data_IF_540082736393
#
_entry.id   IF_540082736393
#
_cell.length_a   1.000
_cell.length_b   1.000
_cell.length_c   1.000
_cell.angle_alpha   90.00
_cell.angle_beta   90.00
_cell.angle_gamma   90.00
#
_symmetry.space_group_name_H-M   'P 1'
#
loop_
_entity.id
_entity.type
_entity.pdbx_description
1 polymer ?
#
# COMPACT_ATOMS: atom_id res chain seq x y z
N UNK A 1 23.21 -1.98 -8.34
CA UNK A 1 24.37 -1.81 -9.46
C UNK A 1 24.18 -3.32 -9.84
N UNK A 2 24.99 -3.30 -11.23
CA UNK A 2 25.37 -4.65 -11.57
C UNK A 2 26.62 -5.53 -11.50
N UNK A 3 26.87 -5.89 -10.60
CA UNK A 3 27.81 -6.46 -10.05
C UNK A 3 28.01 -8.13 -9.19
N UNK A 4 29.03 -8.72 -10.17
CA UNK A 4 28.53 -10.17 -9.76
C UNK A 4 28.40 -11.33 -8.56
N UNK A 5 29.66 -10.16 -7.30
CA UNK A 5 29.41 -10.64 -6.14
C UNK A 5 28.01 -10.58 -5.41
N UNK A 6 27.75 -9.52 -5.50
CA UNK A 6 26.46 -9.10 -4.88
C UNK A 6 25.47 -10.07 -5.62
N UNK A 7 25.31 -9.88 -7.14
CA UNK A 7 24.25 -10.77 -7.49
C UNK A 7 24.34 -12.79 -6.92
N UNK A 8 25.33 -12.94 -6.89
CA UNK A 8 25.58 -14.22 -6.08
C UNK A 8 24.55 -14.32 -5.02
N UNK A 9 25.41 -13.57 -4.14
CA UNK A 9 25.18 -13.56 -2.64
C UNK A 9 23.62 -13.44 -2.70
N UNK A 10 23.01 -12.26 -3.30
CA UNK A 10 21.57 -11.91 -3.17
C UNK A 10 20.48 -12.80 -3.88
N UNK A 11 20.57 -13.70 -5.01
CA UNK A 11 20.48 -14.68 -5.17
C UNK A 11 20.62 -15.89 -4.51
N UNK A 12 21.65 -16.48 -3.65
CA UNK A 12 21.84 -17.66 -2.84
C UNK A 12 21.13 -17.25 -1.68
N UNK A 13 20.73 -15.66 -1.30
CA UNK A 13 19.49 -15.42 0.04
C UNK A 13 17.97 -15.82 -0.35
N UNK A 14 18.00 -15.62 -1.84
CA UNK A 14 16.30 -14.94 -1.93
C UNK A 14 16.02 -16.41 -2.39
N UNK A 15 16.99 -17.64 -3.19
CA UNK A 15 16.76 -18.90 -3.55
C UNK A 15 16.19 -19.59 -2.02
N UNK A 16 17.45 -19.71 -1.18
CA UNK A 16 17.55 -20.02 0.12
C UNK A 16 15.61 -19.90 0.51
N UNK A 17 15.43 -18.40 0.80
CA UNK A 17 14.21 -17.87 1.31
C UNK A 17 12.97 -18.71 0.75
N UNK A 18 12.98 -18.87 -0.42
CA UNK A 18 11.98 -19.16 -1.33
C UNK A 18 11.93 -20.83 -1.79
N UNK A 19 13.08 -21.42 -1.21
CA UNK A 19 13.32 -23.03 -0.99
C UNK A 19 12.41 -23.62 0.03
N UNK A 20 12.98 -22.78 1.44
CA UNK A 20 12.79 -22.74 2.58
C UNK A 20 10.84 -22.87 2.44
N UNK A 21 10.09 -21.51 2.12
CA UNK A 21 8.94 -21.33 2.00
C UNK A 21 8.04 -22.39 1.17
N UNK A 22 8.62 -22.86 0.02
CA UNK A 22 8.17 -23.77 -0.85
C UNK A 22 8.16 -24.89 -0.07
N UNK A 23 8.98 -25.77 0.41
CA UNK A 23 9.25 -26.84 1.21
C UNK A 23 8.00 -26.93 2.59
N UNK A 24 7.46 -25.36 3.01
CA UNK A 24 6.60 -25.38 3.89
C UNK A 24 5.43 -25.24 3.58
N UNK A 25 5.02 -25.48 2.39
CA UNK A 25 3.74 -25.15 0.98
C UNK A 25 3.58 -24.10 1.39
N UNK A 26 3.95 -22.74 1.77
CA UNK A 26 3.58 -21.47 2.26
C UNK A 26 3.40 -20.70 1.14
N UNK A 27 3.41 -20.76 -0.36
CA UNK A 27 3.33 -19.93 -1.27
C UNK A 27 1.32 -20.44 -1.15
N UNK A 28 0.41 -19.51 -1.37
CA UNK A 28 -1.03 -19.72 -2.30
C UNK A 28 -1.31 -20.79 -3.15
N UNK A 29 -0.19 -20.82 -3.96
CA UNK A 29 -0.07 -21.49 -5.23
C UNK A 29 -0.06 -23.44 -4.77
N UNK A 30 0.58 -23.56 -3.64
CA UNK A 30 0.55 -24.42 -2.82
C UNK A 30 -0.47 -24.65 -1.46
N UNK A 31 -1.84 -23.92 -1.22
CA UNK A 31 -2.40 -24.02 -0.58
C UNK A 31 -2.07 -22.91 0.85
N UNK A 32 -0.73 -22.19 0.97
CA UNK A 32 0.07 -21.80 1.93
C UNK A 32 -0.70 -20.20 2.13
N UNK A 33 -0.44 -19.29 2.56
CA UNK A 33 -0.55 -17.73 3.02
C UNK A 33 -0.24 -16.20 2.37
N UNK A 34 1.20 -17.19 1.37
CA UNK A 34 2.43 -16.15 0.87
C UNK A 34 1.42 -15.50 -0.60
N UNK A 35 0.58 -14.41 -0.74
CA UNK A 35 -0.02 -14.73 -2.37
C UNK A 35 0.80 -13.63 -2.96
N UNK A 36 2.23 -12.80 -2.42
CA UNK A 36 2.73 -12.64 -3.49
C UNK A 36 3.94 -12.02 -2.57
N UNK A 37 4.98 -11.21 -3.40
CA UNK A 37 6.42 -11.41 -2.82
C UNK A 37 7.38 -10.45 -3.42
N UNK A 38 8.47 -9.49 -3.07
CA UNK A 38 8.63 -8.26 -2.90
C UNK A 38 10.45 -8.50 -3.23
N UNK A 39 10.59 -8.48 -4.59
CA UNK A 39 12.25 -8.58 -5.17
C UNK A 39 12.38 -7.06 -5.00
N UNK A 40 14.20 -6.50 -4.08
CA UNK A 40 14.64 -5.40 -3.85
C UNK A 40 13.85 -4.34 -3.43
N UNK A 41 13.87 -3.20 -2.80
CA UNK A 41 13.15 -2.35 -2.06
C UNK A 41 13.15 -0.54 -2.45
N UNK A 42 12.32 0.15 -2.49
CA UNK A 42 12.84 1.12 -3.41
C UNK A 42 14.10 2.01 -4.58
N UNK A 43 13.80 0.89 -5.23
CA UNK A 43 15.41 0.71 -6.40
C UNK A 43 15.52 2.04 -7.07
N UNK A 44 14.16 2.10 -8.01
CA UNK A 44 13.74 2.80 -8.92
C UNK A 44 14.82 4.41 -8.74
N UNK A 45 14.23 4.78 -7.64
CA UNK A 45 15.62 6.38 -7.48
C UNK A 45 16.94 6.03 -7.54
N UNK A 46 17.56 4.69 -6.77
CA UNK A 46 18.89 4.41 -7.24
C UNK A 46 19.08 4.40 -8.27
N UNK A 47 18.50 3.49 -8.85
CA UNK A 47 18.01 3.18 -10.32
C UNK A 47 18.99 4.30 -11.20
N UNK A 48 18.33 5.38 -11.11
CA UNK A 48 18.21 6.61 -11.64
C UNK A 48 18.98 7.30 -11.34
N UNK A 49 19.92 7.43 -10.29
CA UNK A 49 21.02 7.72 -9.81
C UNK A 49 22.10 7.34 -10.47
N UNK A 50 22.36 5.81 -10.63
CA UNK A 50 23.36 4.81 -11.19
C UNK A 50 23.15 4.22 -11.99
N UNK A 51 21.97 5.00 -13.37
CA UNK A 51 22.09 4.81 -14.61
C UNK A 51 22.36 3.38 -15.33
N UNK A 52 23.09 3.64 -16.37
CA UNK A 52 22.79 2.30 -16.90
C UNK A 52 23.20 0.49 -16.04
N UNK A 53 24.31 1.02 -14.91
CA UNK A 53 24.64 -0.53 -14.49
C UNK A 53 23.31 -0.45 -13.43
N UNK A 54 22.43 0.21 -13.04
CA UNK A 54 21.07 -0.01 -12.35
C UNK A 54 20.01 -0.44 -13.22
N UNK A 55 19.49 0.00 -14.32
CA UNK A 55 18.80 -0.53 -15.39
C UNK A 55 19.34 -2.32 -15.65
N UNK A 56 20.96 -2.50 -15.90
CA UNK A 56 20.97 -3.79 -16.03
C UNK A 56 20.68 -4.84 -14.86
N UNK A 57 20.71 -4.48 -13.58
CA UNK A 57 20.86 -4.74 -12.40
C UNK A 57 19.17 -5.45 -12.11
N UNK A 58 18.29 -4.18 -12.13
CA UNK A 58 16.91 -3.78 -12.40
C UNK A 58 16.02 -5.69 -13.32
N UNK A 59 16.42 -5.25 -14.31
CA UNK A 59 15.81 -6.49 -15.47
C UNK A 59 16.62 -7.64 -14.80
N UNK A 60 17.97 -7.71 -14.72
CA UNK A 60 18.53 -9.36 -13.42
C UNK A 60 17.72 -9.61 -12.63
N UNK A 61 17.90 -8.50 -11.17
CA UNK A 61 16.87 -8.81 -10.45
C UNK A 61 15.11 -9.37 -10.49
N UNK A 62 14.68 -8.93 -11.47
CA UNK A 62 13.49 -9.24 -11.87
C UNK A 62 12.83 -10.17 -12.38
N UNK A 63 13.71 -10.54 -12.98
CA UNK A 63 13.75 -11.83 -13.99
C UNK A 63 14.70 -13.50 -13.06
N UNK A 64 15.77 -12.82 -12.28
CA UNK A 64 15.48 -14.09 -11.00
C UNK A 64 14.82 -14.54 -10.44
N UNK A 65 14.22 -13.06 -9.62
CA UNK A 65 12.61 -13.57 -9.05
C UNK A 65 11.69 -14.19 -9.53
N UNK A 66 11.69 -13.63 -10.83
CA UNK A 66 10.62 -14.42 -11.29
C UNK A 66 10.66 -16.41 -11.66
N UNK A 67 11.82 -16.32 -11.90
CA UNK A 67 12.51 -17.37 -12.60
C UNK A 67 12.16 -18.00 -11.26
N UNK A 68 12.27 -17.94 -10.25
CA UNK A 68 12.17 -18.75 -8.34
C UNK A 68 10.63 -19.58 -8.72
N UNK A 69 9.71 -19.34 -9.87
CA UNK A 69 8.61 -19.55 -9.96
C UNK A 69 7.94 -20.13 -8.94
N UNK A 70 7.72 -19.38 -7.98
CA UNK A 70 7.18 -19.29 -6.29
C UNK A 70 5.27 -19.45 -7.12
N UNK A 71 5.09 -19.61 -7.93
CA UNK A 71 3.23 -19.55 -8.85
C UNK A 71 2.66 -18.80 -7.88
N UNK A 72 2.99 -17.53 -7.72
CA UNK A 72 2.23 -16.30 -7.05
C UNK A 72 2.89 -14.69 -7.50
N UNK A 73 2.46 -13.93 -7.65
CA UNK A 73 2.87 -12.28 -8.34
C UNK A 73 3.91 -12.00 -7.58
N UNK A 74 5.28 -11.18 -8.44
CA UNK A 74 6.44 -10.66 -7.52
C UNK A 74 6.07 -9.35 -8.10
N UNK A 75 6.28 -8.03 -6.99
CA UNK A 75 6.18 -6.88 -7.02
C UNK A 75 7.23 -6.33 -6.78
N UNK A 76 7.63 -4.62 -7.55
CA UNK A 76 8.68 -3.55 -6.85
C UNK A 76 8.09 -2.48 -6.32
N UNK A 77 8.73 -2.24 -4.84
CA UNK A 77 7.58 -0.87 -5.15
C UNK A 77 8.84 0.45 -5.48
N UNK A 78 8.04 1.48 -5.80
CA UNK A 78 9.42 2.58 -6.55
C UNK A 78 9.50 2.08 -7.67
N UNK A 79 9.59 1.21 -8.61
CA UNK A 79 10.11 1.01 -9.53
C UNK A 79 9.67 1.14 -11.08
N UNK A 80 9.41 2.00 -11.40
CA UNK A 80 8.36 2.60 -12.69
C UNK A 80 8.78 1.88 -14.09
N UNK A 81 10.22 1.17 -13.90
CA UNK A 81 10.43 0.54 -14.84
C UNK A 81 10.67 -1.00 -14.62
N UNK A 82 9.89 -1.51 -13.56
CA UNK A 82 9.80 -2.94 -13.34
C UNK A 82 9.09 -3.80 -14.73
N UNK A 83 9.52 -4.58 -14.76
CA UNK A 83 9.64 -4.95 -16.20
C UNK A 83 8.70 -6.48 -16.01
N UNK A 84 7.51 -6.83 -17.15
CA UNK A 84 6.94 -7.89 -16.77
C UNK A 84 7.18 -9.37 -16.15
N UNK A 85 6.80 -10.55 -15.89
CA UNK A 85 5.71 -10.26 -14.89
C UNK A 85 4.96 -9.19 -13.68
N UNK A 86 6.32 -8.61 -13.36
CA UNK A 86 6.53 -7.87 -11.92
C UNK A 86 5.36 -6.93 -11.86
N UNK A 87 4.89 -6.90 -10.81
CA UNK A 87 3.69 -5.08 -10.64
C UNK A 87 4.92 -4.53 -9.71
N UNK A 88 4.91 -3.39 -10.58
CA UNK A 88 5.61 -2.08 -9.84
C UNK A 88 4.23 -1.56 -9.01
N UNK A 89 4.63 -0.92 -7.58
CA UNK A 89 3.80 -0.59 -6.79
C UNK A 89 4.31 0.57 -5.76
N UNK A 90 3.13 1.57 -5.06
CA UNK A 90 3.74 2.29 -4.19
C UNK A 90 4.15 2.85 -2.96
N UNK A 91 4.87 3.55 -2.39
CA UNK A 91 4.92 3.69 -0.96
C UNK A 91 4.90 5.30 -0.94
N UNK A 92 4.22 5.97 0.24
CA UNK A 92 4.10 7.31 0.87
C UNK A 92 2.87 7.64 1.92
N UNK A 93 2.34 8.89 2.09
CA UNK A 93 1.25 8.83 2.73
C UNK A 93 -0.09 8.88 2.03
N UNK A 94 0.11 8.81 0.61
CA UNK A 94 -1.03 9.45 -0.28
C UNK A 94 -0.12 8.63 -1.50
N UNK A 95 -1.21 7.81 -2.34
CA UNK A 95 -0.78 6.92 -3.37
C UNK A 95 -2.01 7.15 -4.57
N UNK A 96 -3.12 7.89 -4.10
CA UNK A 96 -4.40 8.06 -4.90
C UNK A 96 -4.40 8.06 -6.49
N UNK A 97 -3.43 9.20 -6.96
CA UNK A 97 -2.72 8.86 -8.13
C UNK A 97 -1.83 7.94 -8.91
N UNK A 98 -0.91 7.41 -7.88
CA UNK A 98 -0.38 6.16 -9.01
C UNK A 98 -1.28 5.18 -10.24
N UNK A 99 -0.34 4.75 -10.66
CA UNK A 99 -0.83 4.26 -11.90
C UNK A 99 0.49 3.00 -12.00
N UNK A 100 0.16 1.84 -12.18
CA UNK A 100 1.27 0.72 -12.64
C UNK A 100 1.45 0.72 -14.03
N UNK A 101 2.95 0.97 -14.35
CA UNK A 101 3.44 1.30 -15.43
C UNK A 101 2.97 0.31 -16.64
N UNK A 102 1.99 -0.92 -16.41
CA UNK A 102 1.25 -1.52 -17.66
C UNK A 102 -0.42 -1.02 -17.09
N UNK A 103 -1.30 -1.22 -18.19
CA UNK A 103 -2.86 -1.08 -17.50
C UNK A 103 -3.53 -2.22 -17.26
N UNK A 104 -3.26 -3.07 -17.69
CA UNK A 104 -3.07 -4.78 -17.00
C UNK A 104 -2.64 -5.28 -15.57
N UNK A 105 -1.81 -4.32 -15.23
CA UNK A 105 -1.13 -4.37 -13.74
C UNK A 105 -2.40 -3.55 -12.38
N UNK A 106 -2.82 -4.57 -11.73
CA UNK A 106 -3.45 -3.92 -10.41
C UNK A 106 -3.10 -2.90 -9.85
N UNK A 107 -3.67 -1.54 -9.84
CA UNK A 107 -3.16 -0.74 -8.59
C UNK A 107 -2.49 -0.91 -6.97
N UNK A 108 -1.52 -1.18 -6.87
CA UNK A 108 -1.09 -1.34 -4.86
C UNK A 108 -0.31 -0.78 -4.56
N UNK A 109 -0.74 -0.71 -3.57
CA UNK A 109 -0.01 0.64 -1.93
C UNK A 109 0.67 0.09 -1.58
N UNK A 110 1.75 -0.13 -1.40
CA UNK A 110 2.97 -1.56 -0.36
C UNK A 110 2.95 -0.90 1.07
N UNK A 111 3.10 0.51 1.09
CA UNK A 111 3.68 1.46 2.44
C UNK A 111 2.45 2.70 2.71
N UNK A 112 1.27 2.16 3.39
CA UNK A 112 0.91 3.53 3.45
C UNK A 112 1.61 3.94 4.96
N UNK A 113 2.11 5.05 4.97
CA UNK A 113 2.76 5.15 6.26
C UNK A 113 1.79 5.76 7.19
N UNK A 114 1.96 5.18 8.59
CA UNK A 114 0.83 5.16 9.78
C UNK A 114 1.33 6.60 10.39
N UNK A 115 2.65 6.63 10.35
CA UNK A 115 2.83 7.92 10.88
C UNK A 115 4.54 7.81 10.56
N UNK A 116 5.38 8.11 11.03
CA UNK A 116 6.93 8.15 10.89
C UNK A 116 8.17 7.36 11.97
N UNK A 117 8.92 6.57 11.76
CA UNK A 117 9.95 6.11 12.61
C UNK A 117 10.61 7.11 13.63
N UNK A 118 10.65 6.82 14.71
CA UNK A 118 11.47 7.96 15.81
C UNK A 118 12.86 7.92 16.23
N UNK A 119 13.55 8.84 16.15
CA UNK A 119 14.97 9.22 15.69
C UNK A 119 15.47 9.55 17.47
N UNK A 120 16.88 9.18 17.42
CA UNK A 120 17.15 9.35 18.94
C UNK A 120 17.78 11.28 18.69
N UNK A 121 17.32 11.75 19.78
CA UNK A 121 16.98 13.19 19.85
C UNK A 121 15.90 13.64 18.91
N UNK A 122 14.87 13.43 18.21
CA UNK A 122 13.82 13.57 17.59
C UNK A 122 12.65 13.83 18.50
N UNK A 123 11.31 14.15 18.12
CA UNK A 123 10.35 14.35 18.46
C UNK A 123 9.33 12.55 17.79
N UNK A 124 8.53 12.30 18.93
CA UNK A 124 7.52 10.97 18.30
C UNK A 124 6.54 11.71 17.27
N UNK A 125 6.57 11.20 16.16
CA UNK A 125 6.35 11.72 14.76
C UNK A 125 4.38 10.96 14.69
N UNK A 126 3.46 11.74 14.63
CA UNK A 126 2.16 11.48 14.36
C UNK A 126 1.43 11.52 13.28
N UNK A 127 0.27 10.53 12.77
CA UNK A 127 -0.39 10.98 11.79
C UNK A 127 -1.63 10.60 12.11
N UNK A 128 -3.08 11.53 11.93
CA UNK A 128 -4.21 11.27 12.32
C UNK A 128 -5.06 10.08 11.46
N UNK A 129 -6.16 9.52 12.46
CA UNK A 129 -6.97 8.24 11.72
C UNK A 129 -7.52 8.76 10.74
N UNK A 130 -8.43 9.98 10.46
CA UNK A 130 -9.06 10.68 9.74
C UNK A 130 -8.17 11.01 8.43
N UNK A 131 -7.15 11.25 8.55
CA UNK A 131 -6.00 11.59 7.20
C UNK A 131 -6.00 10.31 6.67
N UNK A 132 -5.30 9.23 7.56
CA UNK A 132 -5.09 7.81 7.05
C UNK A 132 -6.39 7.02 6.30
N UNK A 133 -7.39 7.54 7.30
CA UNK A 133 -8.46 6.63 6.56
C UNK A 133 -9.23 6.88 5.09
N UNK A 134 -9.34 8.63 5.38
CA UNK A 134 -9.48 9.97 4.05
C UNK A 134 -8.29 8.94 3.03
N UNK A 135 -7.28 8.83 3.23
CA UNK A 135 -5.87 8.34 1.85
C UNK A 135 -6.60 7.38 1.61
N UNK A 136 -6.78 6.02 2.09
CA UNK A 136 -6.88 4.83 2.05
C UNK A 136 -8.20 5.22 1.21
N UNK A 137 -9.37 5.63 1.70
CA UNK A 137 -10.33 5.51 0.54
C UNK A 137 -10.55 6.24 -0.71
N UNK A 138 -9.36 7.46 -0.65
CA UNK A 138 -9.27 8.12 -2.28
C UNK A 138 -8.15 6.87 -3.25
N UNK A 139 -7.71 6.03 -2.19
CA UNK A 139 -7.04 5.21 -3.34
C UNK A 139 -8.02 4.36 -3.81
N UNK A 140 -8.85 3.23 -2.79
CA UNK A 140 -10.10 2.73 -3.21
C UNK A 140 -11.00 3.29 -4.27
N UNK A 141 -11.46 4.52 -3.83
CA UNK A 141 -12.44 4.89 -5.00
C UNK A 141 -12.12 5.28 -6.08
N UNK A 142 -10.58 5.26 -6.46
CA UNK A 142 -9.95 5.50 -7.89
C UNK A 142 -9.37 3.90 -8.35
N UNK A 143 -10.19 3.03 -7.75
CA UNK A 143 -9.81 1.33 -8.73
C UNK A 143 -8.11 1.17 -7.96
N UNK A 144 -7.89 1.57 -6.20
CA UNK A 144 -7.18 1.26 -5.71
C UNK A 144 -7.94 -0.42 -5.47
N UNK A 145 -6.76 -1.43 -5.01
CA UNK A 145 -7.30 -3.42 -5.43
C UNK A 145 -6.10 -3.96 -4.01
N UNK A 146 -4.90 -3.39 -4.01
CA UNK A 146 -4.17 -3.87 -2.45
C UNK A 146 -3.86 -2.37 -1.55
N UNK A 147 -3.79 -2.45 -0.40
CA UNK A 147 -3.22 -1.47 0.41
C UNK A 147 -2.90 -2.23 1.68
N UNK A 148 -1.10 -1.80 2.34
CA UNK A 148 -0.75 -1.96 3.65
C UNK A 148 -0.16 -1.20 4.10
N UNK A 149 -0.72 -1.29 5.42
CA UNK A 149 -0.02 0.22 6.55
C UNK A 149 0.88 -0.66 6.73
N UNK A 150 2.20 0.29 6.65
CA UNK A 150 3.50 0.20 7.01
C UNK A 150 3.55 1.44 8.34
N UNK A 151 3.43 1.20 9.35
CA UNK A 151 3.06 0.08 10.30
C UNK A 151 2.28 -0.32 10.49
N UNK A 152 1.20 -1.51 10.34
CA UNK A 152 0.28 -1.97 11.44
C UNK A 152 0.70 -2.24 12.81
N UNK A 153 1.83 -2.96 13.09
CA UNK A 153 2.70 -3.25 14.63
C UNK A 153 3.78 -2.50 14.08
N UNK A 154 4.31 -1.64 14.66
CA UNK A 154 5.74 -1.27 14.47
C UNK A 154 6.71 -2.11 15.31
N UNK A 155 6.27 -1.64 16.94
CA UNK A 155 7.25 -2.78 17.74
C UNK A 155 8.36 -2.67 18.38
N UNK A 156 9.92 -2.93 18.30
CA UNK A 156 10.61 -2.32 19.00
C UNK A 156 11.90 -3.29 18.01
N UNK A 157 13.00 -2.41 18.06
CA UNK A 157 14.12 -2.60 17.77
C UNK A 157 15.06 -2.84 18.88
N UNK A 158 15.04 -4.52 19.18
CA UNK A 158 15.44 -4.85 20.44
C UNK A 158 17.32 -5.20 19.68
N UNK A 159 17.88 -5.32 21.23
CA UNK A 159 19.16 -5.77 20.99
C UNK A 159 20.24 -4.48 20.57
N UNK A 160 21.31 -5.12 19.75
CA UNK A 160 22.48 -3.92 18.87
C UNK A 160 22.51 -4.43 17.39
N UNK A 161 21.70 -4.78 16.86
CA UNK A 161 22.11 -5.60 15.42
C UNK A 161 20.34 -5.31 14.59
N UNK A 162 19.51 -4.82 15.53
CA UNK A 162 18.28 -4.19 15.04
C UNK A 162 18.61 -2.97 14.94
N UNK A 163 17.16 -1.82 14.05
CA UNK A 163 17.31 -0.56 13.53
C UNK A 163 18.45 -0.01 12.75
N UNK A 164 18.24 1.03 12.27
CA UNK A 164 19.37 1.79 11.94
C UNK A 164 19.79 2.81 12.23
N UNK A 165 20.59 3.71 11.57
CA UNK A 165 21.93 5.05 12.07
C UNK A 165 20.41 5.48 12.78
N UNK A 166 21.18 6.30 14.12
CA UNK A 166 20.17 7.28 15.00
C UNK A 166 18.70 6.84 14.94
N UNK A 167 17.83 5.76 14.38
CA UNK A 167 16.76 5.15 14.81
C UNK A 167 16.67 4.68 16.35
N UNK A 168 15.67 5.33 16.88
CA UNK A 168 15.38 5.39 18.38
C UNK A 168 15.06 3.16 18.75
N UNK A 169 14.94 2.97 19.45
CA UNK A 169 14.87 1.39 20.30
C UNK A 169 13.62 1.30 20.02
N UNK A 170 12.21 2.43 19.69
CA UNK A 170 11.04 2.28 19.94
C UNK A 170 10.91 2.63 18.20
N UNK A 171 10.36 1.56 17.94
CA UNK A 171 9.75 1.32 16.16
C UNK A 171 8.53 1.88 16.74
N UNK A 172 7.27 2.48 17.36
CA UNK A 172 5.46 2.36 17.39
C UNK A 172 5.37 2.91 15.83
N UNK A 173 5.64 3.92 15.56
CA UNK A 173 5.59 4.32 14.14
C UNK A 173 4.05 5.12 14.08
N UNK A 174 3.86 5.38 15.13
CA UNK A 174 1.95 6.06 15.84
C UNK A 174 1.20 4.24 14.85
N UNK A 175 1.27 3.49 14.63
CA UNK A 175 1.04 2.24 14.32
C UNK A 175 -0.49 2.32 14.92
N UNK A 176 -1.37 1.57 14.42
CA UNK A 176 -3.02 0.88 14.88
C UNK A 176 -2.83 0.10 16.54
N UNK A 177 -1.58 -0.75 16.50
CA UNK A 177 -1.31 -1.48 17.35
C UNK A 177 0.01 -0.70 17.93
N UNK A 178 0.25 -0.57 19.04
CA UNK A 178 1.34 0.62 19.31
C UNK A 178 2.26 -0.40 20.02
N UNK A 179 3.66 0.03 20.28
CA UNK A 179 5.23 -0.17 20.35
C UNK A 179 4.83 -2.11 21.20
N UNK A 180 3.63 -2.10 22.04
CA UNK A 180 3.34 -2.81 22.80
C UNK A 180 2.09 -4.17 22.54
N UNK A 181 2.17 -3.63 21.31
CA UNK A 181 0.92 -4.26 21.16
C UNK A 181 -0.85 -4.55 21.39
N UNK A 182 -0.36 -3.26 22.07
CA UNK A 182 -1.95 -2.44 22.06
C UNK A 182 -2.81 -1.61 21.59
N UNK A 183 -3.89 -2.15 20.78
CA UNK A 183 -4.68 -1.27 19.97
C UNK A 183 -4.72 0.54 20.49
N UNK A 184 -4.06 1.06 19.48
CA UNK A 184 -3.95 2.33 19.77
C UNK A 184 -5.63 3.06 18.80
N UNK A 185 -6.54 3.52 19.86
CA UNK A 185 -7.81 4.13 19.58
C UNK A 185 -7.71 6.05 19.87
N UNK A 186 -8.25 6.31 18.56
CA UNK A 186 -9.42 5.91 18.26
C UNK A 186 -8.66 5.62 16.19
N UNK A 187 -7.72 4.92 15.98
CA UNK A 187 -6.83 4.71 14.89
C UNK A 187 -7.40 3.29 14.52
N UNK A 188 -7.26 2.49 15.76
CA UNK A 188 -6.99 1.09 15.47
C UNK A 188 -8.85 0.80 15.04
N UNK A 189 -9.72 1.61 15.82
CA UNK A 189 -10.98 0.95 15.53
C UNK A 189 -11.81 1.58 14.46
N UNK A 190 -11.58 2.88 14.32
CA UNK A 190 -11.48 3.91 13.01
C UNK A 190 -11.28 3.13 11.92
N UNK A 191 -9.74 2.40 11.84
CA UNK A 191 -9.69 1.55 10.45
C UNK A 191 -10.66 0.50 10.04
N UNK A 192 -10.57 -0.01 11.18
CA UNK A 192 -11.40 -1.31 11.63
C UNK A 192 -12.45 -1.18 10.79
N UNK A 193 -13.22 0.18 11.20
CA UNK A 193 -14.94 0.46 10.35
C UNK A 193 -14.65 0.72 9.29
N UNK A 194 -13.82 1.46 8.91
CA UNK A 194 -13.69 1.49 7.13
C UNK A 194 -13.09 0.42 6.31
N UNK A 195 -12.29 -0.61 7.16
CA UNK A 195 -12.63 -1.78 6.50
C UNK A 195 -13.87 -2.72 6.25
N UNK A 196 -14.51 -2.43 7.29
CA UNK A 196 -15.80 -3.26 7.07
C UNK A 196 -16.83 -2.63 6.36
N UNK A 197 -16.60 -0.97 5.94
CA UNK A 197 -17.53 -0.65 5.30
C UNK A 197 -17.01 -0.65 3.56
N UNK A 198 -15.51 -0.83 3.10
CA UNK A 198 -15.15 -1.52 2.13
C UNK A 198 -15.30 -2.81 1.71
N UNK A 199 -15.42 -3.46 2.72
CA UNK A 199 -15.82 -4.88 3.04
C UNK A 199 -17.16 -5.08 2.02
N UNK A 200 -18.36 -4.24 2.85
CA UNK A 200 -19.61 -4.16 1.96
C UNK A 200 -19.56 -3.79 1.26
N UNK A 201 -18.17 -2.94 0.08
CA UNK A 201 -18.75 -2.51 -0.85
C UNK A 201 -17.98 -3.16 -1.75
N UNK A 202 -17.59 -4.62 -1.11
CA UNK A 202 -16.17 -5.09 -1.95
C UNK A 202 -16.97 -5.74 -3.29
N UNK A 203 -18.15 -6.56 -3.64
CA UNK A 203 -18.81 -7.11 -4.51
C UNK A 203 -19.12 -6.45 -5.54
N UNK A 204 -19.20 -4.90 -5.75
CA UNK A 204 -19.01 -3.88 -6.45
C UNK A 204 -17.89 -3.50 -7.24
N UNK A 205 -17.06 -3.20 -5.93
CA UNK A 205 -15.58 -2.99 -6.11
C UNK A 205 -14.91 -3.84 -7.12
N UNK A 206 -15.21 -5.29 -7.16
CA UNK A 206 -14.42 -5.98 -8.04
C UNK A 206 -15.13 -6.40 -9.48
N UNK A 207 -16.30 -5.70 -9.30
CA UNK A 207 -17.03 -6.04 -10.67
C UNK A 207 -17.30 -4.91 -11.50
N UNK A 208 -16.70 -3.91 -11.24
CA UNK A 208 -16.83 -2.49 -12.01
C UNK A 208 -15.49 -1.47 -11.74
N UNK A 209 -15.15 -0.96 -13.27
CA UNK A 209 -14.23 0.57 -13.24
C UNK A 209 -15.10 1.46 -12.07
N UNK A 210 -14.56 2.63 -11.54
CA UNK A 210 -15.13 3.51 -11.22
C UNK A 210 -15.71 4.60 -12.29
N UNK A 211 -17.07 4.87 -12.21
CA UNK A 211 -17.77 6.26 -12.85
C UNK A 211 -17.28 7.51 -12.03
N UNK A 212 -16.73 9.05 -12.57
CA UNK A 212 -16.53 10.06 -11.58
C UNK A 212 -17.33 11.05 -12.18
N UNK A 213 -18.45 11.47 -10.92
CA UNK A 213 -19.29 12.73 -11.14
C UNK A 213 -18.91 14.05 -10.73
N UNK A 214 -19.00 15.30 -10.83
CA UNK A 214 -18.80 15.89 -10.21
C UNK A 214 -19.95 16.49 -9.09
N UNK A 215 -19.96 16.64 -8.30
CA UNK A 215 -20.66 17.03 -6.93
C UNK A 215 -21.24 18.68 -6.81
N UNK A 216 -19.94 19.39 -6.90
CA UNK A 216 -19.65 20.42 -6.78
C UNK A 216 -17.99 20.85 -6.86
N UNK A 217 -17.67 22.04 -6.50
CA UNK A 217 -16.09 22.53 -7.17
C UNK A 217 -15.22 21.85 -6.44
N UNK A 218 -15.73 21.05 -4.96
CA UNK A 218 -14.05 20.18 -4.36
C UNK A 218 -14.71 18.98 -3.96
N UNK A 219 -15.81 18.78 -4.80
CA UNK A 219 -16.76 17.50 -4.23
C UNK A 219 -17.06 16.64 -5.28
N UNK A 220 -16.41 15.10 -5.49
CA UNK A 220 -16.73 14.07 -6.62
C UNK A 220 -17.33 13.25 -5.90
N UNK A 221 -18.36 12.04 -6.28
CA UNK A 221 -18.87 10.97 -6.61
C UNK A 221 -18.26 9.61 -7.67
N UNK A 222 -17.46 9.22 -6.89
CA UNK A 222 -16.55 7.85 -7.45
C UNK A 222 -17.71 6.47 -7.44
N UNK A 223 -18.32 6.09 -8.32
CA UNK A 223 -19.30 5.02 -8.33
C UNK A 223 -19.32 3.73 -9.07
N UNK A 224 -19.04 2.83 -8.41
CA UNK A 224 -18.79 1.42 -8.89
C UNK A 224 -20.30 1.04 -8.97
N UNK A 225 -20.79 0.79 -10.22
CA UNK A 225 -22.26 0.12 -10.72
C UNK A 225 -21.60 -1.16 -11.47
N UNK A 226 -22.29 -2.36 -11.18
CA UNK A 226 -22.38 -3.47 -12.07
C UNK A 226 -23.90 -4.44 -11.56
N UNK A 227 -24.00 -5.61 -12.29
CA UNK A 227 -25.00 -6.30 -12.10
C UNK A 227 -25.08 -6.69 -10.67
N UNK A 228 -24.26 -7.22 -10.16
CA UNK A 228 -23.82 -7.71 -8.99
C UNK A 228 -24.13 -6.77 -7.72
N UNK A 229 -24.18 -5.02 -8.02
CA UNK A 229 -24.20 -4.26 -6.94
C UNK A 229 -23.97 -3.03 -7.37
N UNK A 230 -24.01 -2.15 -6.54
CA UNK A 230 -23.71 -0.58 -6.53
C UNK A 230 -23.13 0.36 -5.11
N UNK A 231 -21.75 0.68 -5.36
CA UNK A 231 -21.42 1.14 -4.42
C UNK A 231 -20.39 2.45 -4.49
N UNK A 232 -20.80 3.62 -3.97
CA UNK A 232 -20.21 5.08 -4.47
C UNK A 232 -19.35 5.56 -3.28
N UNK A 233 -18.29 6.18 -3.06
CA UNK A 233 -17.69 7.06 -2.60
C UNK A 233 -17.76 8.27 -3.05
N UNK A 234 -18.42 9.72 -1.86
CA UNK A 234 -18.32 11.20 -1.75
C UNK A 234 -17.45 11.26 -0.52
N UNK A 235 -16.32 12.50 -1.86
CA UNK A 235 -15.49 13.23 -2.13
C UNK A 235 -15.84 14.22 -1.16
N UNK A 236 -15.09 15.12 -0.20
CA UNK A 236 -15.23 16.30 -0.34
C UNK A 236 -13.70 16.48 -0.09
N UNK A 237 -12.90 17.37 -0.98
CA UNK A 237 -11.87 17.77 -0.83
C UNK A 237 -11.01 19.05 -0.33
N UNK A 238 -12.15 19.85 0.38
CA UNK A 238 -12.07 21.21 0.83
C UNK A 238 -11.34 21.23 2.13
N UNK A 239 -10.17 21.56 2.63
CA UNK A 239 -9.56 20.81 4.01
C UNK A 239 -9.82 21.54 4.84
N UNK A 240 -10.91 22.69 4.82
CA UNK A 240 -11.79 23.93 5.49
C UNK A 240 -13.32 24.21 5.69
N UNK A 241 -13.78 23.75 4.19
CA UNK A 241 -15.27 24.04 4.31
C UNK A 241 -15.72 22.31 4.67
N UNK A 242 -17.12 22.49 5.46
CA UNK A 242 -18.02 21.03 5.16
C UNK A 242 -18.44 21.36 3.89
N UNK A 243 -19.17 20.63 3.54
CA UNK A 243 -20.30 20.54 1.96
C UNK A 243 -21.41 19.87 1.89
N UNK A 244 -22.76 20.47 1.22
CA UNK A 244 -23.51 19.35 1.42
C UNK A 244 -23.62 19.49 0.02
N UNK A 245 -24.27 17.80 -0.46
CA UNK A 245 -23.96 17.16 -1.74
C UNK A 245 -25.84 16.60 -1.46
N UNK A 246 -25.87 16.66 -2.94
CA UNK A 246 -26.75 15.81 -3.41
C UNK A 246 -26.74 14.53 -4.29
N UNK A 247 -27.08 13.34 -3.38
CA UNK A 247 -26.44 12.10 -4.82
C UNK A 247 -27.98 11.12 -4.39
N UNK A 248 -28.09 10.64 -5.65
CA UNK A 248 -29.72 9.87 -5.63
C UNK A 248 -30.81 10.61 -5.24
N UNK A 249 -31.06 10.02 -4.47
CA UNK A 249 -32.54 10.65 -3.83
C UNK A 249 -31.66 10.95 -2.44
N UNK A 250 -30.88 10.65 -1.69
CA UNK A 250 -30.17 11.90 -0.24
C UNK A 250 -29.20 12.65 -0.46
N UNK A 251 -29.77 13.82 0.64
CA UNK A 251 -28.24 14.77 1.13
C UNK A 251 -27.38 14.21 2.14
N UNK A 252 -26.17 14.45 1.58
CA UNK A 252 -25.07 13.99 2.28
C UNK A 252 -23.89 15.30 3.38
N UNK A 253 -23.70 15.77 4.39
CA UNK A 253 -23.13 16.20 4.51
C UNK A 253 -21.41 15.49 4.66
N UNK A 254 -20.88 16.37 4.20
CA UNK A 254 -19.14 15.71 4.01
C UNK A 254 -18.51 16.79 4.62
N UNK A 255 -17.76 16.45 5.95
CA UNK A 255 -16.78 17.17 6.33
C UNK A 255 -15.30 17.74 5.77
N UNK A 256 -14.97 18.75 6.28
CA UNK A 256 -14.00 18.79 4.99
C UNK A 256 -12.47 18.02 5.23
N UNK A 257 -11.81 17.78 4.18
CA UNK A 257 -11.11 16.72 4.08
C UNK A 257 -11.44 15.21 4.23
N UNK A 258 -12.50 14.66 3.84
CA UNK A 258 -13.57 13.62 3.83
C UNK A 258 -14.00 12.62 3.09
N UNK A 259 -14.46 11.07 3.09
CA UNK A 259 -14.96 10.47 1.74
C UNK A 259 -16.40 9.79 3.14
N UNK A 260 -17.19 10.01 2.29
CA UNK A 260 -18.39 8.93 2.78
C UNK A 260 -18.54 7.74 1.85
N UNK A 261 -18.76 6.30 2.32
CA UNK A 261 -18.58 5.51 1.64
C UNK A 261 -19.98 4.88 1.77
N UNK A 262 -20.69 4.73 0.60
CA UNK A 262 -22.13 4.15 0.65
C UNK A 262 -22.04 2.55 0.19
N UNK A 263 -22.42 1.55 0.76
CA UNK A 263 -21.57 0.05 0.27
C UNK A 263 -22.95 -0.63 -0.97
#
# INVERSE_FOLDING_TARGET
TDNEPFKAAMQKFTEKIVSMMKAEQLFQSQGGPIILSQIENEFGPVEWEIGAPGKAYTKWAARMAVGLNTGVPWIMCKQEDAPDPVIDTCNGFYCENFTPNKNYKPKMWTEVWTGWYTEFGGAVPTRPAEDLAFSIARLIQKGGSFVNYYMYHGGTNFGRTAGGPFMATSYDYDAPLDEYGLPREPKWGHLRDLHKAIKSSESALVSAEPSVTSLGNSQEAHVFKSKSGCAAFLANYDTKSSAKVSFGNGQYELPPWSISILP
#
